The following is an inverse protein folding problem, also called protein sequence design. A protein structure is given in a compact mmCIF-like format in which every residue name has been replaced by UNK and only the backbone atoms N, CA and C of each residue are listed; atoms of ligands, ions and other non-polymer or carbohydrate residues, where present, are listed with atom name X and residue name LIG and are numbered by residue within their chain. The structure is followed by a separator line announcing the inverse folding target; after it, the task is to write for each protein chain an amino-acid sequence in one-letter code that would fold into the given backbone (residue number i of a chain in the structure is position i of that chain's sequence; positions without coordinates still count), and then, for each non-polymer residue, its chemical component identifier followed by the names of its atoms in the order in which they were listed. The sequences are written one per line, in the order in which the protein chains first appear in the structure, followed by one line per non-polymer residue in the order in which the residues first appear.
data_IF_959572401556
#
_entry.id   IF_959572401556
#
_cell.length_a   1.000
_cell.length_b   1.000
_cell.length_c   1.000
_cell.angle_alpha   90.00
_cell.angle_beta   90.00
_cell.angle_gamma   90.00
#
_symmetry.space_group_name_H-M   'P 1'
#
loop_
_entity.id
_entity.type
_entity.pdbx_description
1 polymer ?
#
# COMPACT_ATOMS: atom_id res chain seq x y z
N UNK A 1 10.70 0.57 9.45
CA UNK A 1 9.58 0.42 8.98
C UNK A 1 9.17 0.50 7.86
N UNK A 2 8.98 1.87 8.01
CA UNK A 2 8.38 2.55 6.71
C UNK A 2 8.93 2.36 5.57
N UNK A 3 10.22 2.36 5.59
CA UNK A 3 10.64 2.45 3.89
C UNK A 3 10.86 1.17 3.64
N UNK A 4 11.16 0.33 4.40
CA UNK A 4 10.78 -1.18 3.90
C UNK A 4 9.44 -1.73 3.27
N UNK A 5 8.19 -1.01 4.05
CA UNK A 5 7.10 -1.37 3.33
C UNK A 5 6.76 -0.72 2.34
N UNK A 6 7.17 0.53 1.84
CA UNK A 6 7.30 1.52 0.67
C UNK A 6 7.88 0.73 -0.35
N UNK A 7 9.22 -0.02 0.29
CA UNK A 7 9.85 -0.64 -0.70
C UNK A 7 8.87 -2.23 -1.56
N UNK A 8 8.40 -2.65 -0.59
CA UNK A 8 7.27 -3.87 -1.14
C UNK A 8 6.64 -2.95 -1.73
N UNK A 9 5.44 -2.44 -1.25
CA UNK A 9 4.33 -1.70 -2.46
C UNK A 9 4.77 -0.93 -4.01
N UNK A 10 5.81 -0.13 -3.64
CA UNK A 10 6.67 -0.01 -5.14
C UNK A 10 6.67 -1.45 -5.51
N UNK A 11 7.42 -2.34 -5.47
CA UNK A 11 7.40 -4.06 -5.99
C UNK A 11 6.29 -4.33 -6.40
N UNK A 12 5.00 -4.69 -5.24
CA UNK A 12 3.71 -4.83 -5.96
C UNK A 12 3.16 -4.53 -6.78
N UNK A 13 3.45 -2.94 -6.73
CA UNK A 13 2.84 -1.82 -7.98
C UNK A 13 3.66 -2.19 -9.22
N UNK A 14 4.63 -1.96 -9.04
CA UNK A 14 5.53 -2.86 -10.61
C UNK A 14 5.41 -3.89 -11.06
N UNK A 15 5.22 -4.73 -10.38
CA UNK A 15 4.62 -6.18 -10.51
C UNK A 15 2.83 -6.49 -11.53
N UNK A 16 2.34 -5.09 -11.35
CA UNK A 16 1.03 -4.67 -11.78
C UNK A 16 0.06 -5.29 -10.77
N UNK A 17 0.28 -5.53 -9.20
CA UNK A 17 -0.74 -5.98 -8.92
C UNK A 17 -1.10 -4.71 -7.81
N UNK A 18 -2.44 -4.69 -7.24
CA UNK A 18 -3.14 -3.65 -6.69
C UNK A 18 -2.81 -4.16 -4.95
N UNK A 19 -2.91 -2.78 -4.25
CA UNK A 19 -2.02 -3.12 -3.02
C UNK A 19 -2.88 -2.25 -2.18
N UNK A 20 -3.71 -3.08 -1.52
CA UNK A 20 -4.21 -2.62 0.32
C UNK A 20 -3.28 -2.58 1.33
N UNK A 21 -3.28 -0.96 1.01
CA UNK A 21 -2.69 -1.07 2.77
C UNK A 21 -3.72 -0.48 4.00
N UNK A 22 -3.43 -1.33 4.83
CA UNK A 22 -4.48 -1.26 6.37
C UNK A 22 -3.65 -1.01 7.28
N UNK A 23 -3.69 0.04 7.51
CA UNK A 23 -3.41 0.69 9.08
C UNK A 23 -4.17 0.19 10.22
N UNK A 24 -3.37 -0.62 11.17
CA UNK A 24 -4.60 -1.29 12.48
C UNK A 24 -4.48 -0.33 13.77
N UNK A 25 -5.19 0.89 14.24
CA UNK A 25 -4.77 1.27 15.22
C UNK A 25 -5.15 0.69 16.88
N UNK A 26 -3.89 0.68 17.11
CA UNK A 26 -3.79 -0.21 18.83
C UNK A 26 -3.70 0.41 20.16
N UNK A 27 -4.53 0.44 20.74
CA UNK A 27 -4.11 1.11 22.19
C UNK A 27 -5.02 2.30 22.00
N UNK A 28 -4.23 3.61 22.35
CA UNK A 28 -4.48 4.88 22.65
C UNK A 28 -4.03 5.33 21.35
N UNK A 29 -4.18 5.06 20.13
CA UNK A 29 -3.92 5.27 18.77
C UNK A 29 -5.51 5.70 18.02
N UNK A 30 -6.47 5.05 18.70
CA UNK A 30 -7.66 5.28 18.26
C UNK A 30 -8.11 6.54 18.28
N UNK A 31 -7.83 7.06 19.09
CA UNK A 31 -7.77 8.38 19.19
C UNK A 31 -7.64 9.80 18.53
N UNK A 32 -6.67 9.43 17.32
CA UNK A 32 -5.50 9.88 16.77
C UNK A 32 -6.30 9.39 15.43
N UNK A 33 -7.09 9.05 14.78
CA UNK A 33 -7.05 8.40 13.57
C UNK A 33 -6.51 9.63 12.04
N UNK A 34 -6.15 11.20 12.57
CA UNK A 34 -5.51 12.15 11.77
C UNK A 34 -4.21 11.61 11.38
N UNK A 35 -3.62 10.80 12.05
CA UNK A 35 -1.72 10.33 11.63
C UNK A 35 -1.61 9.28 11.24
N UNK A 36 -3.01 8.52 11.52
CA UNK A 36 -3.06 7.18 10.35
C UNK A 36 -3.03 7.74 8.45
N UNK A 37 -4.27 8.80 8.47
CA UNK A 37 -4.08 9.20 7.52
C UNK A 37 -3.13 10.28 6.74
N UNK A 38 -2.95 10.89 8.01
CA UNK A 38 -1.35 11.88 6.96
C UNK A 38 -0.19 10.58 6.69
N UNK A 39 0.06 9.46 7.53
CA UNK A 39 0.73 8.61 6.87
C UNK A 39 0.59 7.76 5.74
N UNK A 40 -0.49 7.80 5.63
CA UNK A 40 -1.11 7.24 3.90
C UNK A 40 -0.75 8.34 2.73
N UNK A 41 -1.35 9.85 3.53
CA UNK A 41 -1.14 10.52 2.33
C UNK A 41 0.51 10.58 2.34
N UNK A 42 1.39 10.71 2.93
CA UNK A 42 2.62 10.28 2.70
C UNK A 42 3.08 9.75 1.85
N UNK A 43 2.36 8.25 2.25
CA UNK A 43 2.66 7.04 1.24
C UNK A 43 1.91 7.35 -0.26
N UNK A 44 0.71 7.66 -0.14
CA UNK A 44 0.72 8.30 -1.93
C UNK A 44 1.50 9.06 -2.38
N UNK A 45 1.54 9.98 -1.97
CA UNK A 45 2.32 11.47 -2.23
C UNK A 45 3.93 10.88 -3.00
N UNK A 46 4.56 10.12 -2.07
CA UNK A 46 6.04 9.16 -2.40
C UNK A 46 5.64 8.16 -3.35
N UNK A 47 4.78 7.55 -4.00
CA UNK A 47 4.43 6.10 -4.86
C UNK A 47 3.31 7.63 -5.84
N UNK A 48 3.01 8.43 -5.98
CA UNK A 48 2.23 8.56 -6.83
C UNK A 48 2.77 8.91 -8.80
N UNK A 49 3.89 8.64 -8.70
CA UNK A 49 4.62 8.63 -10.00
C UNK A 49 4.41 7.71 -10.46
N UNK A 50 3.94 6.03 -9.65
CA UNK A 50 3.85 4.63 -10.08
C UNK A 50 2.39 4.25 -9.49
N UNK A 51 1.86 4.90 -9.00
CA UNK A 51 0.86 4.35 -8.32
C UNK A 51 -0.59 5.46 -8.80
N UNK A 52 -1.84 4.93 -8.38
CA UNK A 52 -3.55 5.93 -8.78
C UNK A 52 -3.70 5.23 -7.04
N UNK A 53 -4.69 6.30 -6.66
CA UNK A 53 -5.35 6.17 -5.39
C UNK A 53 -6.50 5.28 -6.14
N UNK A 54 -7.08 4.30 -5.43
CA UNK A 54 -7.89 3.88 -6.12
C UNK A 54 -9.40 3.85 -5.05
N UNK A 55 -9.04 3.66 -3.88
CA UNK A 55 -9.75 4.09 -2.68
C UNK A 55 -9.05 5.11 -1.90
N UNK A 56 -9.60 5.99 -1.37
CA UNK A 56 -8.92 6.96 -0.47
C UNK A 56 -9.15 6.21 1.04
N UNK A 57 -8.25 6.77 2.02
CA UNK A 57 -7.87 6.44 3.43
C UNK A 57 -9.51 6.83 3.77
N UNK A 58 -10.22 5.48 4.07
CA UNK A 58 -11.05 5.32 5.12
C UNK A 58 -10.84 4.04 6.58
N UNK A 59 -11.04 5.31 7.00
CA UNK A 59 -11.67 4.76 8.68
C UNK A 59 -12.93 4.04 8.79
N UNK A 60 -12.17 2.66 9.03
CA UNK A 60 -13.04 1.04 9.43
C UNK A 60 -13.05 0.91 10.72
N UNK A 61 -13.76 1.49 11.60
CA UNK A 61 -13.68 0.81 13.12
C UNK A 61 -12.11 0.94 13.96
N UNK A 62 -11.47 0.21 14.24
CA UNK A 62 -10.02 -0.15 14.13
C UNK A 62 -9.03 0.03 13.19
N UNK A 63 -9.81 0.23 12.08
CA UNK A 63 -8.52 -0.05 11.09
C UNK A 63 -8.64 1.12 10.31
N UNK A 64 -7.74 1.27 9.18
CA UNK A 64 -8.09 2.29 8.44
C UNK A 64 -6.97 1.85 6.95
N UNK A 65 -7.97 1.55 5.90
CA UNK A 65 -7.63 1.16 4.69
C UNK A 65 -7.61 2.24 3.54
N UNK A 66 -6.49 1.76 2.30
CA UNK A 66 -6.29 3.07 1.59
C UNK A 66 -6.06 1.51 0.28
N UNK A 67 -6.15 2.19 -0.82
CA UNK A 67 -6.59 0.65 -2.19
C UNK A 67 -5.37 1.77 -2.75
N UNK A 68 -4.18 1.40 -3.29
CA UNK A 68 -3.60 1.82 -4.72
C UNK A 68 -3.73 0.73 -5.74
N UNK A 69 -3.85 1.15 -7.30
CA UNK A 69 -3.38 0.93 -8.30
C UNK A 69 -2.07 1.11 -8.69
N UNK A 70 -1.79 0.43 -9.74
CA UNK A 70 -0.85 0.76 -10.34
C UNK A 70 -1.07 1.50 -11.60
N UNK A 71 -0.25 2.55 -12.05
CA UNK A 71 -0.56 3.50 -12.88
C UNK A 71 -0.87 2.73 -14.44
N UNK A 72 -1.03 3.38 -15.12
CA UNK A 72 -1.50 3.29 -16.57
C UNK A 72 -0.17 2.68 -16.94
N UNK A 73 0.72 3.37 -17.00
CA UNK A 73 2.21 3.61 -17.02
C UNK A 73 2.60 2.25 -16.95
N UNK A 74 2.46 1.96 -15.45
CA UNK A 74 3.39 0.34 -15.56
C UNK A 74 2.42 -0.37 -16.02
N UNK A 75 1.02 -0.37 -16.35
CA UNK A 75 0.23 -1.70 -16.22
C UNK A 75 1.00 -1.62 -18.22
N UNK A 76 0.44 -0.72 -19.19
CA UNK A 76 0.90 -0.44 -20.35
C UNK A 76 2.31 -1.04 -20.65
N UNK A 77 3.13 -1.45 -19.41
CA UNK A 77 4.72 -1.88 -19.76
C UNK A 77 5.69 -0.53 -20.22
N UNK A 78 5.12 0.34 -20.33
CA UNK A 78 6.74 1.50 -21.11
C UNK A 78 7.41 2.20 -19.55
N UNK A 79 7.30 1.26 -18.65
CA UNK A 79 8.47 1.53 -17.61
C UNK A 79 8.77 0.30 -17.12
N UNK A 80 9.89 -0.81 -17.99
CA UNK A 80 10.28 -1.48 -17.23
C UNK A 80 11.80 -1.26 -16.43
N UNK A 81 11.30 -0.72 -15.32
CA UNK A 81 12.43 -0.84 -14.14
C UNK A 81 13.03 -2.52 -13.60
N UNK A 82 13.44 -3.06 -14.21
CA UNK A 82 13.49 -4.79 -14.95
C UNK A 82 14.77 -4.54 -13.84
N UNK A 83 14.71 -4.60 -12.53
CA UNK A 83 15.24 -5.37 -11.52
C UNK A 83 15.02 -5.53 -10.01
N UNK A 84 14.59 -6.44 -9.69
CA UNK A 84 13.89 -6.17 -8.16
C UNK A 84 13.31 -7.55 -7.54
N UNK A 85 14.74 -8.50 -7.60
CA UNK A 85 14.53 -9.71 -6.36
C UNK A 85 12.71 -10.39 -6.73
N UNK A 86 13.12 -11.56 -7.34
CA UNK A 86 12.08 -12.48 -7.28
C UNK A 86 12.07 -13.25 -6.05
N UNK A 87 10.93 -12.97 -4.96
CA UNK A 87 10.92 -14.35 -3.69
C UNK A 87 9.35 -13.76 -3.69
N UNK A 88 8.69 -15.09 -3.56
CA UNK A 88 7.08 -14.80 -3.47
C UNK A 88 6.30 -14.24 -2.26
N UNK A 89 5.02 -13.83 -2.71
CA UNK A 89 3.75 -13.72 -1.63
C UNK A 89 4.03 -14.22 -0.25
N UNK A 90 4.39 -13.25 0.88
CA UNK A 90 3.80 -13.14 2.11
C UNK A 90 1.95 -13.99 1.79
N UNK A 91 1.50 -14.90 1.68
CA UNK A 91 0.10 -15.15 1.70
C UNK A 91 -0.63 -15.05 3.10
N UNK A 92 -1.55 -14.21 2.90
CA UNK A 92 -2.09 -13.64 4.56
C UNK A 92 -3.32 -14.57 4.23
N UNK A 93 -2.71 -16.12 5.25
CA UNK A 93 -3.64 -16.90 5.31
C UNK A 93 -3.97 -16.62 6.77
N UNK A 94 -5.07 -15.88 6.84
CA UNK A 94 -5.28 -15.85 8.52
C UNK A 94 -7.01 -17.11 8.01
N UNK A 95 -6.88 -18.38 7.87
CA UNK A 95 -7.79 -19.38 8.41
C UNK A 95 -7.40 -20.36 9.58
N UNK A 96 -8.64 -19.48 10.39
CA UNK A 96 -9.50 -20.38 11.48
C UNK A 96 -8.63 -21.87 11.39
N UNK A 97 -8.32 -22.29 12.27
CA UNK A 97 -9.20 -23.26 13.27
C UNK A 97 -8.33 -23.84 14.33
#
# INVERSE_FOLDING_TARGET
DYDTKKGHVRRFLLGKDRVKVTIMFRGREVTHPERGTALLDRLADDLSEIAVIEQTPLQDGRNMTMMLAPSRAILAGERDDAKGDTSPAPTPADAAA
#
